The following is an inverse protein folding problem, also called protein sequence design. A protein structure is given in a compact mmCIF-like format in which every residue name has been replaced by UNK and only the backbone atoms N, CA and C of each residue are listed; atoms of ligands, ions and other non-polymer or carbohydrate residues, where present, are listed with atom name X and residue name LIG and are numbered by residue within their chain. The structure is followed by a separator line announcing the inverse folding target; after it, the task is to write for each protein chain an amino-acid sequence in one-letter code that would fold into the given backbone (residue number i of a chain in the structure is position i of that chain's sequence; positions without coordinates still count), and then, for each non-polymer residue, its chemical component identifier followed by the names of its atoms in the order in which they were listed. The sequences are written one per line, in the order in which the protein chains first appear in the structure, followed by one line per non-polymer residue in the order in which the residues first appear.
data_IF_691617078363
#
_entry.id   IF_691617078363
#
_cell.length_a   1.000
_cell.length_b   1.000
_cell.length_c   1.000
_cell.angle_alpha   90.00
_cell.angle_beta   90.00
_cell.angle_gamma   90.00
#
_symmetry.space_group_name_H-M   'P 1'
#
loop_
_entity.id
_entity.type
_entity.pdbx_description
1 polymer ?
#
# COMPACT_ATOMS: atom_id res chain seq x y z
N UNK A 1 26.30 -4.53 -4.10
CA UNK A 1 25.97 -3.68 -2.79
C UNK A 1 25.37 -4.97 -1.77
N UNK A 2 25.56 -5.27 -0.70
CA UNK A 2 24.14 -5.91 0.00
C UNK A 2 23.68 -5.45 1.04
N UNK A 3 22.42 -5.79 1.26
CA UNK A 3 21.39 -4.68 2.08
C UNK A 3 20.74 -6.01 3.27
N UNK A 4 21.06 -5.55 4.57
CA UNK A 4 20.32 -6.19 5.58
C UNK A 4 18.78 -6.14 5.38
N UNK A 5 18.00 -6.77 5.76
CA UNK A 5 16.43 -6.06 5.61
C UNK A 5 16.05 -6.96 6.85
N UNK A 6 14.98 -6.00 7.60
CA UNK A 6 14.70 -6.35 8.97
C UNK A 6 13.25 -6.24 8.99
N UNK A 7 12.50 -6.93 9.09
CA UNK A 7 10.77 -6.66 9.16
C UNK A 7 10.45 -6.55 10.36
N UNK A 8 9.81 -5.32 10.94
CA UNK A 8 9.13 -5.10 12.44
C UNK A 8 7.74 -4.79 12.11
N UNK A 9 7.40 -5.61 13.18
CA UNK A 9 5.74 -5.73 13.17
C UNK A 9 5.57 -3.97 13.92
N UNK A 10 4.44 -3.25 13.11
CA UNK A 10 4.63 -2.08 13.88
C UNK A 10 3.06 -1.75 13.76
N UNK A 11 2.32 -0.74 14.51
CA UNK A 11 0.85 -0.67 14.25
C UNK A 11 0.86 0.46 13.09
N UNK A 12 0.09 0.61 12.28
CA UNK A 12 -0.55 1.58 11.05
C UNK A 12 -1.15 2.89 11.38
N UNK A 13 -2.09 2.83 12.70
CA UNK A 13 -2.38 3.60 13.66
C UNK A 13 -3.87 4.15 12.51
N UNK A 14 -4.15 3.46 11.74
CA UNK A 14 -5.72 3.37 10.89
C UNK A 14 -6.31 2.20 10.94
N UNK A 15 -7.52 2.40 10.15
CA UNK A 15 -8.37 1.33 10.11
C UNK A 15 -7.86 0.12 9.36
N UNK A 16 -7.78 -1.57 9.82
CA UNK A 16 -7.04 -2.66 9.14
C UNK A 16 -7.71 -2.70 7.54
N UNK A 17 -8.26 -1.84 7.22
CA UNK A 17 -8.61 -2.00 6.03
C UNK A 17 -9.11 -0.27 5.55
N UNK A 18 -8.15 0.28 4.93
CA UNK A 18 -8.35 1.69 4.77
C UNK A 18 -9.04 1.83 3.51
N UNK A 19 -9.78 2.49 3.54
CA UNK A 19 -10.97 2.48 2.51
C UNK A 19 -10.91 4.39 1.55
N UNK A 20 -9.66 4.98 1.70
CA UNK A 20 -8.94 6.12 0.99
C UNK A 20 -7.75 6.00 0.72
N UNK A 21 -7.21 6.67 -0.02
CA UNK A 21 -5.98 6.93 -0.86
C UNK A 21 -5.38 7.48 0.60
N UNK A 22 -6.22 8.55 1.22
CA UNK A 22 -5.09 9.46 1.56
C UNK A 22 -5.32 8.65 3.43
N UNK A 23 -5.88 7.93 3.71
CA UNK A 23 -5.81 7.00 4.91
C UNK A 23 -5.11 5.91 5.06
N UNK A 24 -5.22 5.22 3.71
CA UNK A 24 -3.76 4.26 3.26
C UNK A 24 -2.19 5.19 3.20
N UNK A 25 -2.13 6.57 2.98
CA UNK A 25 -0.91 6.72 2.57
C UNK A 25 -0.84 7.54 3.99
N UNK A 26 -1.44 7.62 5.14
CA UNK A 26 -1.36 7.65 6.70
C UNK A 26 -1.03 6.70 7.46
N UNK A 27 -1.42 5.82 6.89
CA UNK A 27 -0.76 4.03 6.82
C UNK A 27 0.32 3.84 6.90
N UNK A 28 0.53 3.77 5.66
CA UNK A 28 2.41 3.77 5.60
C UNK A 28 3.19 4.66 6.25
N UNK A 29 3.35 6.09 6.08
CA UNK A 29 3.35 6.97 7.05
C UNK A 29 3.75 5.98 8.21
N UNK A 30 2.50 5.98 8.97
CA UNK A 30 3.24 5.67 10.24
C UNK A 30 3.69 4.45 10.48
N UNK A 31 3.66 3.22 9.74
CA UNK A 31 4.29 1.92 9.77
C UNK A 31 6.13 2.61 10.01
N UNK A 32 6.45 3.51 8.69
CA UNK A 32 8.08 4.12 8.39
C UNK A 32 8.43 4.80 9.82
N UNK A 33 7.62 5.62 10.43
CA UNK A 33 7.81 6.23 11.50
C UNK A 33 8.20 5.15 12.86
N UNK A 34 7.09 4.70 13.01
CA UNK A 34 7.12 3.23 13.98
C UNK A 34 8.53 2.86 13.97
N UNK A 35 8.74 2.10 12.60
CA UNK A 35 9.74 1.37 12.08
C UNK A 35 11.38 2.22 12.74
N UNK A 36 11.29 3.19 12.26
CA UNK A 36 12.48 4.09 12.67
C UNK A 36 12.11 4.52 14.15
N UNK A 37 11.30 4.73 14.91
CA UNK A 37 11.63 4.28 16.25
C UNK A 37 11.76 3.29 17.07
N UNK A 38 12.13 1.81 16.09
CA UNK A 38 12.08 0.69 16.53
C UNK A 38 13.50 0.18 16.42
N UNK A 39 13.85 0.41 14.78
CA UNK A 39 15.60 0.69 14.76
C UNK A 39 16.04 1.98 13.97
N UNK A 40 15.89 2.40 14.92
CA UNK A 40 16.73 4.01 14.71
C UNK A 40 18.45 3.94 14.19
N UNK A 41 18.98 3.08 13.78
CA UNK A 41 20.16 3.15 13.08
C UNK A 41 20.13 2.44 12.57
N UNK A 42 19.23 2.33 11.22
CA UNK A 42 19.00 1.81 9.43
C UNK A 42 19.27 3.03 9.23
N UNK A 43 19.92 2.85 7.96
CA UNK A 43 20.24 3.34 6.83
C UNK A 43 18.71 4.02 6.02
N UNK A 44 17.47 3.09 5.59
CA UNK A 44 16.64 3.19 5.56
C UNK A 44 15.23 2.50 6.03
N UNK A 45 14.20 3.46 6.13
CA UNK A 45 12.50 2.91 6.39
C UNK A 45 12.14 2.59 5.66
N UNK A 46 10.90 1.76 5.53
CA UNK A 46 10.09 1.60 4.50
C UNK A 46 8.68 1.73 5.28
N UNK A 47 7.79 2.24 4.78
CA UNK A 47 6.21 1.94 4.94
C UNK A 47 5.15 1.79 4.14
N UNK A 48 4.42 0.39 4.47
CA UNK A 48 4.02 -0.21 2.66
C UNK A 48 2.20 -0.32 3.35
N UNK A 49 1.62 0.67 3.44
CA UNK A 49 -0.01 -0.09 3.27
C UNK A 49 -0.85 -0.13 1.93
N UNK A 50 -1.32 -1.45 2.00
CA UNK A 50 -2.34 -1.75 1.44
C UNK A 50 -3.79 -1.11 1.65
N UNK A 51 -4.81 -0.36 0.60
CA UNK A 51 -6.22 0.18 0.94
C UNK A 51 -6.94 -0.07 -0.86
N UNK A 52 -8.07 0.28 -0.15
CA UNK A 52 -9.29 0.89 -1.37
C UNK A 52 -9.47 2.21 -1.50
N UNK A 53 -10.06 2.29 -2.23
CA UNK A 53 -11.16 3.62 -2.81
C UNK A 53 -12.26 3.42 -3.29
N UNK A 54 -12.93 4.21 -3.14
CA UNK A 54 -14.23 4.10 -3.74
C UNK A 54 -13.97 5.43 -5.00
N UNK A 55 -14.89 4.82 -6.45
CA UNK A 55 -14.55 5.77 -7.59
C UNK A 55 -15.40 6.59 -7.51
N UNK A 56 -14.56 8.10 -7.78
CA UNK A 56 -15.51 9.29 -7.84
C UNK A 56 -16.13 9.21 -9.30
N UNK A 57 -17.51 9.30 -9.41
CA UNK A 57 -18.27 9.58 -10.82
C UNK A 57 -18.78 10.80 -10.63
N UNK A 58 -18.29 11.48 -11.34
CA UNK A 58 -19.40 13.15 -11.26
C UNK A 58 -18.85 13.64 -10.25
N UNK A 59 -20.13 14.01 -9.10
CA UNK A 59 -19.87 15.02 -8.17
C UNK A 59 -19.67 14.29 -7.20
N UNK A 60 -19.55 12.44 -6.92
CA UNK A 60 -19.75 11.54 -5.84
C UNK A 60 -18.94 10.45 -6.19
N UNK A 61 -18.90 9.83 -4.81
CA UNK A 61 -18.55 7.98 -4.96
C UNK A 61 -19.63 7.03 -5.56
N UNK A 62 -19.39 6.75 -6.46
CA UNK A 62 -20.11 5.39 -6.92
C UNK A 62 -19.64 4.18 -6.03
N UNK A 63 -20.77 3.67 -5.06
CA UNK A 63 -20.07 2.98 -3.82
C UNK A 63 -20.19 1.23 -4.33
N UNK A 64 -20.84 1.30 -5.58
CA UNK A 64 -20.41 -0.02 -6.59
C UNK A 64 -19.01 -0.12 -7.09
N UNK A 65 -18.16 0.83 -7.11
CA UNK A 65 -16.97 0.92 -7.73
C UNK A 65 -15.93 1.05 -6.55
N UNK A 66 -15.02 0.35 -6.65
CA UNK A 66 -14.22 0.73 -5.78
C UNK A 66 -12.52 0.17 -6.74
N UNK A 67 -11.36 0.83 -6.35
CA UNK A 67 -10.14 0.57 -6.77
C UNK A 67 -9.27 0.17 -5.91
N UNK A 68 -8.50 -0.59 -6.15
CA UNK A 68 -7.31 -1.33 -5.10
C UNK A 68 -5.67 -0.65 -5.11
N UNK A 69 -5.16 -0.62 -4.23
CA UNK A 69 -3.98 -0.41 -4.36
C UNK A 69 -2.92 -0.12 -2.86
N UNK A 70 -1.88 0.20 -2.96
CA UNK A 70 -1.26 0.51 -1.73
C UNK A 70 -0.23 1.20 -1.81
N UNK A 71 0.35 2.11 -0.75
CA UNK A 71 1.48 3.65 -0.67
C UNK A 71 2.67 2.94 -0.44
N UNK A 72 3.82 3.06 -1.16
CA UNK A 72 4.93 3.21 -0.53
C UNK A 72 5.41 3.83 -0.04
N UNK A 73 6.22 4.09 1.39
CA UNK A 73 6.88 5.31 1.87
C UNK A 73 8.22 4.92 2.09
N UNK A 74 9.47 5.68 1.72
CA UNK A 74 10.90 5.55 1.91
C UNK A 74 11.44 6.58 2.55
N UNK A 75 11.95 6.57 3.26
CA UNK A 75 12.96 7.59 4.02
C UNK A 75 14.38 7.09 4.27
N UNK A 76 15.17 7.86 4.07
CA UNK A 76 16.57 7.82 4.35
C UNK A 76 17.09 7.99 5.74
N UNK A 77 17.88 8.32 6.52
CA UNK A 77 18.89 8.55 7.50
C UNK A 77 19.12 10.13 7.50
N UNK A 78 19.25 10.60 6.58
CA UNK A 78 19.70 11.81 5.68
C UNK A 78 18.55 12.92 5.78
N UNK A 79 16.77 12.23 6.11
CA UNK A 79 15.60 12.84 6.09
C UNK A 79 15.07 12.68 4.68
N UNK A 80 15.95 12.12 3.03
CA UNK A 80 15.48 11.89 2.05
C UNK A 80 14.17 11.42 1.67
N UNK A 81 13.42 11.75 1.68
CA UNK A 81 12.00 10.75 1.48
C UNK A 81 11.10 10.91 0.32
N UNK A 82 11.22 9.45 -0.51
CA UNK A 82 10.00 9.04 -1.59
C UNK A 82 9.21 8.55 -1.21
N UNK A 83 7.82 8.72 -1.77
CA UNK A 83 6.94 7.99 -2.01
C UNK A 83 6.17 7.66 -3.39
N UNK A 84 5.11 6.51 -3.36
CA UNK A 84 4.77 5.61 -4.48
C UNK A 84 3.55 5.34 -4.09
N UNK A 85 2.57 5.30 -5.32
CA UNK A 85 1.57 4.21 -5.49
C UNK A 85 1.56 2.89 -6.43
N UNK A 86 1.17 1.59 -5.85
CA UNK A 86 1.37 1.20 -7.19
C UNK A 86 0.16 1.49 -8.14
N UNK A 87 0.04 0.27 -9.01
CA UNK A 87 -0.88 0.95 -10.49
C UNK A 87 -2.12 0.49 -9.69
N UNK A 88 -3.00 1.23 -9.93
CA UNK A 88 -4.16 1.15 -9.40
C UNK A 88 -5.42 0.10 -10.55
N UNK A 89 -6.46 -0.98 -10.00
CA UNK A 89 -6.82 -1.62 -10.80
C UNK A 89 -8.63 -1.92 -10.07
N UNK A 90 -9.61 -2.45 -10.30
CA UNK A 90 -11.01 -2.09 -10.04
C UNK A 90 -11.12 -3.78 -9.07
N UNK A 91 -12.28 -3.56 -8.19
CA UNK A 91 -12.35 -5.19 -7.48
C UNK A 91 -13.52 -5.26 -8.40
N UNK A 92 -13.94 -6.92 -8.42
CA UNK A 92 -15.18 -7.65 -9.08
C UNK A 92 -16.22 -7.06 -7.64
N UNK A 93 -17.46 -6.90 -8.67
CA UNK A 93 -18.78 -6.27 -7.67
C UNK A 93 -19.11 -7.03 -6.76
N UNK A 94 -18.57 -8.49 -6.55
CA UNK A 94 -18.96 -9.29 -5.25
C UNK A 94 -17.61 -8.74 -4.34
N UNK A 95 -16.59 -8.91 -4.67
CA UNK A 95 -15.55 -8.26 -3.48
C UNK A 95 -15.91 -7.01 -2.97
N UNK A 96 -16.51 -5.72 -3.78
CA UNK A 96 -16.57 -4.48 -3.29
C UNK A 96 -18.15 -4.55 -2.37
N UNK A 97 -18.67 -5.71 -2.50
CA UNK A 97 -20.31 -5.78 -1.67
C UNK A 97 -19.60 -6.36 -0.14
N UNK A 98 -18.63 -7.30 -0.44
CA UNK A 98 -18.23 -7.50 1.17
C UNK A 98 -17.42 -6.09 1.72
N UNK A 99 -16.78 -6.15 0.76
CA UNK A 99 -15.66 -4.56 1.52
C UNK A 99 -16.65 -4.00 2.37
N UNK A 100 -17.73 -3.33 1.62
CA UNK A 100 -18.38 -2.26 2.02
C UNK A 100 -19.63 -2.63 3.17
N UNK A 101 -19.29 -3.86 3.54
CA UNK A 101 -19.72 -4.67 4.50
C UNK A 101 -19.00 -5.14 5.05
N UNK A 102 -18.19 -4.10 5.93
CA UNK A 102 -17.10 -4.18 6.73
C UNK A 102 -16.23 -5.36 6.70
N UNK A 103 -16.31 -6.09 5.55
CA UNK A 103 -15.17 -7.49 5.24
C UNK A 103 -13.47 -6.75 4.77
N UNK A 104 -12.88 -7.12 5.65
CA UNK A 104 -11.03 -7.38 4.96
C UNK A 104 -11.09 -7.89 3.91
N UNK A 105 -10.16 -6.76 2.85
CA UNK A 105 -10.46 -7.37 1.44
C UNK A 105 -9.67 -8.65 1.22
N UNK A 106 -8.84 -9.23 1.89
CA UNK A 106 -8.21 -10.60 1.99
C UNK A 106 -9.33 -11.48 2.18
N UNK A 107 -10.30 -11.19 3.55
CA UNK A 107 -11.43 -12.56 3.68
C UNK A 107 -12.38 -12.45 2.21
N UNK A 108 -12.57 -10.52 1.71
CA UNK A 108 -13.44 -11.06 0.72
C UNK A 108 -13.44 -11.66 -0.51
N UNK A 109 -11.94 -11.79 -1.03
CA UNK A 109 -11.28 -12.52 -2.27
C UNK A 109 -11.35 -13.62 -1.55
N UNK A 110 -11.03 -14.25 -0.14
CA UNK A 110 -10.88 -15.68 0.03
C UNK A 110 -12.58 -15.88 -0.36
N UNK A 111 -13.54 -15.51 0.27
CA UNK A 111 -15.02 -15.70 0.20
C UNK A 111 -15.82 -15.70 -1.04
N UNK A 112 -15.23 -15.02 -2.36
CA UNK A 112 -15.61 -14.49 -3.73
C UNK A 112 -15.03 -16.02 -4.47
N UNK A 113 -13.97 -15.83 -4.24
CA UNK A 113 -12.92 -16.83 -4.91
C UNK A 113 -13.09 -18.23 -4.74
N UNK A 114 -13.42 -18.64 -3.41
CA UNK A 114 -13.46 -19.40 -2.73
C UNK A 114 -12.76 -20.58 -2.29
N UNK A 115 -11.50 -19.80 -2.09
CA UNK A 115 -10.07 -19.83 -1.53
C UNK A 115 -10.10 -19.66 -0.13
N UNK A 116 -8.96 -20.16 0.37
CA UNK A 116 -8.63 -19.91 1.52
C UNK A 116 -6.95 -19.53 2.17
N UNK A 117 -7.17 -17.91 2.59
CA UNK A 117 -5.06 -17.40 3.10
C UNK A 117 -4.87 -16.90 1.56
N UNK A 118 -5.65 -16.28 0.25
CA UNK A 118 -5.68 -15.59 -0.64
C UNK A 118 -3.71 -14.58 -0.43
N UNK A 119 -4.37 -13.93 0.77
CA UNK A 119 -3.86 -12.80 0.75
C UNK A 119 -2.34 -13.08 1.31
N UNK A 120 -1.41 -14.11 1.74
CA UNK A 120 -0.54 -14.56 1.74
C UNK A 120 0.42 -15.05 0.77
N UNK A 121 -0.27 -15.45 -0.48
CA UNK A 121 0.51 -15.84 -1.20
C UNK A 121 0.63 -15.08 -2.42
N UNK A 122 -0.76 -14.90 -2.87
CA UNK A 122 -1.01 -14.44 -3.99
C UNK A 122 -1.37 -12.50 -4.24
N UNK A 123 -2.28 -12.63 -3.49
CA UNK A 123 -3.00 -11.35 -3.51
C UNK A 123 -3.95 -11.25 -4.30
N UNK A 124 -4.89 -10.18 -4.27
CA UNK A 124 -5.89 -9.46 -5.26
C UNK A 124 -5.22 -9.67 -6.40
N UNK A 125 -4.44 -9.13 -6.70
CA UNK A 125 -3.66 -8.49 -8.57
C UNK A 125 -3.48 -9.80 -8.72
N UNK A 126 -2.61 -11.13 -8.43
CA UNK A 126 -2.02 -12.13 -8.73
C UNK A 126 -3.41 -13.27 -9.34
N UNK A 127 -4.75 -13.25 -8.09
CA UNK A 127 -6.18 -13.49 -8.40
C UNK A 127 -6.86 -13.44 -9.77
N UNK A 128 -6.88 -12.08 -9.97
CA UNK A 128 -7.45 -11.25 -11.00
C UNK A 128 -6.55 -11.56 -12.46
N UNK A 129 -5.54 -11.64 -12.27
CA UNK A 129 -3.96 -11.37 -13.95
C UNK A 129 -3.86 -12.97 -13.60
N UNK A 130 -4.15 -14.00 -13.00
CA UNK A 130 -3.47 -15.19 -13.57
C UNK A 130 -2.20 -15.40 -12.75
N UNK A 131 -2.16 -14.58 -12.09
CA UNK A 131 -0.91 -14.91 -11.64
C UNK A 131 0.41 -13.89 -12.90
N UNK A 132 0.15 -13.22 -13.96
CA UNK A 132 0.79 -12.67 -14.49
C UNK A 132 1.26 -11.69 -13.83
N UNK A 133 0.54 -11.30 -13.09
CA UNK A 133 1.30 -10.02 -12.15
C UNK A 133 0.78 -10.64 -10.83
N UNK A 134 2.18 -11.00 -10.13
CA UNK A 134 2.54 -11.27 -8.77
C UNK A 134 2.25 -10.20 -7.58
N UNK A 135 2.01 -10.54 -6.68
CA UNK A 135 1.96 -9.66 -5.39
C UNK A 135 3.26 -9.11 -5.27
N UNK A 136 4.63 -9.73 -5.38
CA UNK A 136 5.67 -9.40 -5.43
C UNK A 136 5.87 -8.46 -6.88
N UNK A 137 6.07 -8.97 -7.43
CA UNK A 137 6.21 -7.63 -8.81
C UNK A 137 5.39 -6.54 -8.98
N UNK A 138 3.99 -6.72 -8.58
CA UNK A 138 3.36 -5.55 -8.24
C UNK A 138 4.01 -4.36 -7.22
N UNK A 139 4.49 -4.91 -6.16
CA UNK A 139 4.81 -4.09 -5.33
C UNK A 139 6.44 -3.33 -5.51
N UNK A 140 7.47 -4.51 -6.14
CA UNK A 140 8.43 -4.37 -6.93
C UNK A 140 8.89 -2.80 -7.44
N UNK A 141 7.83 -2.37 -8.04
CA UNK A 141 8.29 -1.23 -9.24
C UNK A 141 7.46 -0.29 -8.45
N UNK A 142 6.63 -0.06 -7.40
CA UNK A 142 6.26 0.77 -6.60
C UNK A 142 7.57 1.20 -5.70
N UNK A 143 8.15 -0.10 -5.03
CA UNK A 143 9.23 0.53 -4.05
C UNK A 143 10.27 1.16 -4.73
N UNK A 144 10.32 0.52 -6.15
CA UNK A 144 11.62 1.33 -7.07
C UNK A 144 10.96 2.60 -7.42
N UNK A 145 9.93 3.14 -7.36
CA UNK A 145 9.47 4.12 -7.91
C UNK A 145 9.27 5.03 -6.58
N UNK A 146 9.11 4.36 -5.34
CA UNK A 146 9.46 5.81 -4.15
C UNK A 146 10.69 5.85 -3.58
N UNK A 147 11.55 5.29 -4.37
CA UNK A 147 13.70 5.36 -4.39
C UNK A 147 14.34 6.54 -5.58
N UNK A 148 12.88 7.16 -6.09
CA UNK A 148 13.53 8.14 -7.22
C UNK A 148 14.11 9.16 -6.65
N UNK A 149 13.61 9.65 -5.21
CA UNK A 149 14.23 11.01 -4.67
C UNK A 149 15.12 10.33 -4.10
N UNK A 150 16.01 9.69 -3.73
CA UNK A 150 16.77 8.63 -2.99
C UNK A 150 17.93 8.64 -3.99
N UNK A 151 17.68 8.44 -5.52
CA UNK A 151 18.37 8.59 -6.06
C UNK A 151 18.98 9.41 -6.98
N UNK A 152 17.85 10.57 -6.86
CA UNK A 152 18.68 11.44 -7.83
C UNK A 152 18.11 13.04 -6.91
N UNK A 153 19.37 12.97 -5.79
CA UNK A 153 19.36 13.81 -5.00
C UNK A 153 19.93 15.21 -5.18
N UNK A 154 20.46 15.55 -6.75
CA UNK A 154 20.40 16.86 -7.54
C UNK A 154 18.97 17.45 -7.34
N UNK A 155 17.85 17.37 -7.30
CA UNK A 155 16.76 17.51 -7.45
C UNK A 155 15.86 17.71 -5.86
N UNK A 156 15.05 18.76 -6.18
CA UNK A 156 13.98 18.63 -4.52
C UNK A 156 12.78 18.35 -5.16
N UNK A 157 11.98 17.14 -4.60
CA UNK A 157 10.59 16.61 -5.43
C UNK A 157 9.84 17.06 -3.87
N UNK A 158 8.54 18.02 -4.25
CA UNK A 158 7.59 18.05 -3.34
C UNK A 158 6.76 17.08 -3.62
N UNK A 159 6.48 16.88 -1.84
CA UNK A 159 6.06 15.36 -1.78
C UNK A 159 4.84 16.07 -0.98
N UNK A 160 3.48 15.45 -0.81
CA UNK A 160 2.25 15.43 0.04
C UNK A 160 2.59 15.65 1.89
N UNK A 161 2.29 16.68 2.19
CA UNK A 161 2.34 16.34 3.45
C UNK A 161 1.69 15.95 4.22
N UNK A 162 1.65 14.43 4.77
CA UNK A 162 1.03 13.80 5.67
C UNK A 162 1.12 14.21 7.42
N UNK A 163 0.13 15.40 7.66
CA UNK A 163 -0.13 15.99 9.11
C UNK A 163 -0.84 14.44 9.64
N UNK A 164 0.38 14.17 10.67
CA UNK A 164 -0.49 13.00 11.90
C UNK A 164 -0.97 13.54 12.81
#
# INVERSE_FOLDING_TARGET
HTFAVTGVNVPSGVSTQPITSRETLVGATNRLHAARERVPDADFWVGIEGGVEQTIVGDGHDPHVMEVFAWIVVEAADGTQGMSRTGSFYLPEGVVKLVVGGLELGHADDQEFGRTNSKHHTGTVGLLSDDRITRQSYYEHAVLLALIPLKNTQFRFALPTVHL
#
